data_IF_831794930406
#
_entry.id   IF_831794930406
#
_cell.length_a   1.000
_cell.length_b   1.000
_cell.length_c   1.000
_cell.angle_alpha   90.00
_cell.angle_beta   90.00
_cell.angle_gamma   90.00
#
_symmetry.space_group_name_H-M   'P 1'
#
loop_
_entity.id
_entity.type
_entity.pdbx_description
1 polymer ?
#
# COMPACT_ATOMS: atom_id res chain seq x y z
N UNK A 1 8.61 -11.07 3.49
CA UNK A 1 8.90 -12.86 3.82
C UNK A 1 7.91 -12.80 4.97
N UNK A 2 6.52 -13.17 4.79
CA UNK A 2 5.98 -13.44 5.53
C UNK A 2 6.36 -14.83 6.42
N UNK A 3 6.78 -14.77 7.50
CA UNK A 3 7.12 -15.86 8.84
C UNK A 3 5.93 -16.89 8.85
N UNK A 4 5.80 -17.67 8.67
CA UNK A 4 5.17 -18.48 9.16
C UNK A 4 4.76 -18.59 10.90
N UNK A 5 3.53 -17.92 11.32
CA UNK A 5 3.11 -17.20 12.53
C UNK A 5 3.38 -15.79 12.50
N UNK A 6 3.70 -15.31 11.72
CA UNK A 6 2.35 -13.53 12.21
C UNK A 6 1.07 -13.67 10.96
N UNK A 7 0.43 -12.84 11.88
CA UNK A 7 -0.28 -12.28 10.86
C UNK A 7 -0.56 -11.90 9.87
N UNK A 8 -1.26 -11.80 8.61
CA UNK A 8 -0.85 -11.55 7.45
C UNK A 8 -1.12 -10.00 7.57
N UNK A 9 -0.31 -8.97 6.64
CA UNK A 9 -0.42 -7.86 6.71
C UNK A 9 -1.65 -7.25 6.15
N UNK A 10 -2.37 -6.16 6.77
CA UNK A 10 -3.79 -5.42 6.93
C UNK A 10 -3.57 -5.43 5.28
N UNK A 11 -2.78 -4.38 4.22
CA UNK A 11 -2.11 -4.71 2.95
C UNK A 11 -2.45 -5.53 1.79
N UNK A 12 -2.01 -7.34 2.75
CA UNK A 12 -2.05 -8.42 2.09
C UNK A 12 -3.78 -8.93 2.27
N UNK A 13 -4.38 -8.73 2.67
CA UNK A 13 -5.86 -9.00 3.07
C UNK A 13 -6.75 -8.36 2.29
N UNK A 14 -6.48 -6.99 1.78
CA UNK A 14 -6.75 -6.30 1.11
C UNK A 14 -6.88 -6.48 -0.16
N UNK A 15 -5.16 -6.48 -0.51
CA UNK A 15 -5.09 -6.92 -2.10
C UNK A 15 -5.40 -8.41 -2.14
N UNK A 16 -5.60 -9.37 -1.48
CA UNK A 16 -6.17 -10.30 -1.70
C UNK A 16 -7.59 -10.64 -2.41
N UNK A 17 -8.50 -9.26 -1.50
CA UNK A 17 -9.68 -9.35 -1.42
C UNK A 17 -10.30 -8.33 -2.80
N UNK A 18 -9.28 -7.45 -3.20
CA UNK A 18 -9.33 -6.64 -4.51
C UNK A 18 -8.98 -6.64 -5.70
N UNK A 19 -7.81 -7.35 -5.25
CA UNK A 19 -6.82 -7.97 -7.08
C UNK A 19 -6.36 -6.36 -6.95
N UNK A 20 -6.08 -5.27 -6.38
CA UNK A 20 -5.85 -4.09 -7.08
C UNK A 20 -4.93 -3.73 -6.15
N UNK A 21 -3.56 -2.78 -6.88
CA UNK A 21 -2.72 -1.67 -5.33
C UNK A 21 -2.00 -0.60 -6.34
N UNK A 22 -1.77 0.23 -5.28
CA UNK A 22 -0.89 0.81 -6.01
C UNK A 22 0.61 0.64 -5.43
N UNK A 23 1.58 0.51 -6.40
CA UNK A 23 2.70 0.52 -5.39
C UNK A 23 3.64 1.97 -5.75
N UNK A 24 3.80 2.83 -4.91
CA UNK A 24 4.17 3.86 -4.71
C UNK A 24 5.36 3.88 -4.69
N UNK A 25 6.32 4.57 -4.96
CA UNK A 25 7.80 5.15 -5.45
C UNK A 25 8.07 6.30 -4.84
N UNK A 26 8.72 6.76 -3.36
CA UNK A 26 8.62 7.36 -3.01
C UNK A 26 9.73 8.32 -3.41
N UNK A 27 9.99 9.61 -2.97
CA UNK A 27 11.49 10.42 -2.83
C UNK A 27 12.39 10.12 -2.04
N UNK A 28 13.52 10.51 -1.84
CA UNK A 28 14.50 10.73 -0.78
C UNK A 28 13.51 11.94 0.49
N UNK A 29 12.94 12.77 0.50
CA UNK A 29 12.34 13.37 0.98
C UNK A 29 11.00 12.98 1.98
N UNK A 30 10.59 11.74 1.19
CA UNK A 30 9.59 10.45 1.90
C UNK A 30 10.75 9.62 2.83
N UNK A 31 11.27 9.20 2.51
CA UNK A 31 12.00 7.87 2.93
C UNK A 31 11.60 7.95 4.84
N UNK A 32 11.74 8.43 5.65
CA UNK A 32 11.25 8.65 6.81
C UNK A 32 9.69 8.45 6.82
N UNK A 33 9.23 9.38 6.36
CA UNK A 33 7.80 8.56 6.35
C UNK A 33 7.22 7.62 5.95
N UNK A 34 8.22 6.98 4.72
CA UNK A 34 7.69 5.68 4.29
C UNK A 34 8.29 4.66 5.37
N UNK A 35 9.30 4.80 6.32
CA UNK A 35 9.74 4.09 6.93
C UNK A 35 8.79 4.07 8.34
N UNK A 36 8.09 4.92 8.23
CA UNK A 36 7.09 5.00 9.87
C UNK A 36 5.66 4.64 9.02
N UNK A 37 5.48 4.36 7.82
CA UNK A 37 4.18 3.88 7.41
C UNK A 37 4.45 2.24 7.33
N UNK A 38 5.72 1.95 7.19
CA UNK A 38 5.77 0.35 7.00
C UNK A 38 5.58 0.07 8.59
N UNK A 39 6.08 0.68 9.37
CA UNK A 39 6.25 0.16 10.88
C UNK A 39 4.73 0.59 11.43
N UNK A 40 3.62 0.43 11.39
CA UNK A 40 2.25 0.48 11.80
C UNK A 40 1.43 -0.46 11.12
N UNK A 41 0.06 -0.89 11.69
CA UNK A 41 -0.83 -1.47 10.60
C UNK A 41 -1.90 -0.39 10.68
N UNK A 42 -2.48 -0.83 9.26
CA UNK A 42 -3.65 -0.05 8.80
C UNK A 42 -5.14 -0.77 9.53
N UNK A 43 -4.78 -2.06 10.04
CA UNK A 43 -5.91 -2.51 10.84
C UNK A 43 -6.51 -1.40 11.99
N UNK A 44 -4.92 -0.51 12.85
CA UNK A 44 -5.34 -0.18 14.07
C UNK A 44 -5.20 1.43 13.53
N UNK A 45 -4.66 2.17 12.20
CA UNK A 45 -4.37 3.22 12.06
C UNK A 45 -5.10 3.66 10.54
N UNK A 46 -5.68 4.62 10.26
CA UNK A 46 -5.79 4.88 9.43
C UNK A 46 -4.67 5.97 8.68
N UNK A 47 -4.01 4.92 8.05
CA UNK A 47 -2.38 5.91 7.41
C UNK A 47 -2.53 7.02 6.65
N UNK A 48 -3.63 6.91 5.74
CA UNK A 48 -3.73 8.18 4.89
C UNK A 48 -4.11 9.62 6.05
N UNK A 49 -4.94 9.59 6.80
CA UNK A 49 -5.08 10.54 7.87
C UNK A 49 -4.20 10.97 8.35
N UNK A 50 -3.45 9.70 9.61
CA UNK A 50 -2.05 9.94 10.18
C UNK A 50 -1.27 10.57 9.45
N UNK A 51 -0.65 10.14 8.44
CA UNK A 51 1.07 10.65 7.58
C UNK A 51 0.50 11.60 6.49
N UNK A 52 -0.81 12.11 6.75
CA UNK A 52 -1.27 13.40 5.96
C UNK A 52 -0.99 13.02 4.23
N UNK A 53 -1.65 11.67 4.17
CA UNK A 53 -1.27 11.34 1.99
C UNK A 53 -2.84 11.98 1.65
N UNK A 54 -2.60 12.43 0.66
CA UNK A 54 -3.64 12.85 -0.01
C UNK A 54 -3.92 11.43 -1.31
N UNK A 55 -5.29 11.31 -1.13
CA UNK A 55 -5.45 10.01 -1.79
C UNK A 55 -5.85 10.91 -3.69
N UNK A 56 -5.59 10.57 -4.23
CA UNK A 56 -5.73 10.64 -5.79
C UNK A 56 -6.22 9.45 -6.98
N UNK A 57 -7.21 9.98 -7.63
CA UNK A 57 -8.05 9.13 -8.79
C UNK A 57 -7.07 8.34 -9.49
N UNK A 58 -6.89 6.94 -9.79
CA UNK A 58 -5.94 5.95 -10.04
C UNK A 58 -7.53 5.81 -11.64
N UNK A 59 -6.22 5.71 -12.48
CA UNK A 59 -6.96 5.43 -14.07
C UNK A 59 -7.79 4.39 -14.08
N UNK A 60 -7.08 3.49 -13.74
CA UNK A 60 -7.32 1.50 -14.31
C UNK A 60 -7.67 1.01 -13.29
N UNK A 61 -7.51 1.34 -11.91
CA UNK A 61 -8.04 0.43 -11.11
C UNK A 61 -8.99 1.72 -9.76
N UNK A 62 -9.28 0.88 -8.54
CA UNK A 62 -10.40 1.13 -7.86
C UNK A 62 -9.26 1.89 -6.62
N UNK A 63 -8.20 1.43 -6.22
CA UNK A 63 -7.45 1.84 -5.12
C UNK A 63 -6.52 3.69 -5.76
N UNK A 64 -6.79 3.91 -4.73
CA UNK A 64 -6.22 5.69 -4.72
C UNK A 64 -4.16 5.46 -4.60
N UNK A 65 -3.92 6.11 -5.58
CA UNK A 65 -2.62 6.62 -5.73
C UNK A 65 -2.18 7.50 -4.50
N UNK A 66 -1.11 7.64 -4.20
CA UNK A 66 -0.26 8.62 -3.25
C UNK A 66 0.22 9.95 -3.64
N UNK A 67 -0.43 11.11 -3.76
CA UNK A 67 0.01 12.68 -4.39
C UNK A 67 1.26 12.66 -4.11
N UNK A 68 1.89 12.41 -3.07
CA UNK A 68 3.47 12.55 -2.21
C UNK A 68 4.00 11.98 -3.17
N UNK A 69 3.98 10.64 -3.88
CA UNK A 69 4.70 9.52 -4.47
C UNK A 69 5.37 10.22 -5.52
N UNK A 70 6.99 10.02 -5.64
CA UNK A 70 7.40 10.24 -7.12
C UNK A 70 6.73 10.08 -8.44
N UNK A 71 6.59 8.47 -8.13
CA UNK A 71 5.64 7.73 -9.24
C UNK A 71 4.35 6.71 -8.73
N UNK A 72 3.47 6.49 -9.09
CA UNK A 72 2.70 5.42 -8.53
C UNK A 72 2.32 4.69 -9.74
N UNK A 73 2.18 3.40 -9.59
CA UNK A 73 2.15 2.09 -10.25
C UNK A 73 0.91 1.74 -10.27
N UNK A 74 -0.39 1.66 -10.73
CA UNK A 74 -1.23 0.77 -10.91
C UNK A 74 -1.52 -0.65 -11.26
N UNK A 75 -1.87 -1.36 -10.40
CA UNK A 75 -1.51 -2.56 -10.69
C UNK A 75 -2.52 -3.59 -9.97
N UNK A 76 -2.77 -4.86 -11.14
CA UNK A 76 -3.83 -5.59 -10.95
C UNK A 76 -2.92 -6.76 -10.48
N UNK A 77 -3.95 -7.75 -9.85
CA UNK A 77 -3.07 -9.41 -9.45
C UNK A 77 -3.92 -10.44 -10.30
N UNK A 78 -2.85 -10.83 -11.12
CA UNK A 78 -3.10 -11.66 -12.86
C UNK A 78 -3.04 -12.89 -12.27
N UNK A 79 -1.97 -13.58 -11.17
CA UNK A 79 -1.86 -15.04 -10.32
C UNK A 79 -1.58 -14.66 -9.06
N UNK A 80 -2.26 -15.47 -8.48
CA UNK A 80 -1.54 -15.88 -7.13
C UNK A 80 -1.18 -17.30 -6.96
N UNK A 81 0.76 -17.22 -6.84
CA UNK A 81 1.09 -18.95 -6.75
C UNK A 81 0.73 -19.27 -5.44
N UNK A 82 -0.35 -20.54 -5.10
CA UNK A 82 -0.18 -20.82 -3.73
C UNK A 82 0.33 -22.54 -4.60
N UNK A 83 1.42 -22.62 -3.71
CA UNK A 83 1.71 -24.24 -3.41
C UNK A 83 0.62 -24.09 -1.71
#
# INVERSE_FOLDING_TARGET
MVHEGSAPDHSFVALRATRECVIGIPSVELAEKAVAIGNCSGREVDKFATFRLMPKKALRISTPLITECFADIECRVVDTLRK
#
